data_IF_442429027828
#
_entry.id   IF_442429027828
#
_cell.length_a   1.000
_cell.length_b   1.000
_cell.length_c   1.000
_cell.angle_alpha   90.00
_cell.angle_beta   90.00
_cell.angle_gamma   90.00
#
_symmetry.space_group_name_H-M   'P 1'
#
loop_
_entity.id
_entity.type
_entity.pdbx_description
1 polymer ?
#
# COMPACT_ATOMS: atom_id res chain seq x y z
N UNK A 1 13.35 11.31 15.80
CA UNK A 1 14.03 11.52 14.82
C UNK A 1 12.55 12.43 14.03
N UNK A 2 13.38 13.54 13.37
CA UNK A 2 12.56 14.39 12.40
C UNK A 2 11.29 14.12 11.75
N UNK A 3 10.53 13.74 11.71
CA UNK A 3 8.87 14.30 10.63
C UNK A 3 9.59 13.81 8.84
N UNK A 4 9.77 12.89 8.21
CA UNK A 4 9.76 13.26 6.80
C UNK A 4 8.62 14.48 6.88
N UNK A 5 8.76 15.18 6.20
CA UNK A 5 7.65 16.02 5.35
C UNK A 5 8.32 15.79 3.74
N UNK A 6 6.79 16.16 3.05
CA UNK A 6 6.75 15.95 1.71
C UNK A 6 6.89 17.19 1.15
N UNK A 7 7.73 17.69 0.07
CA UNK A 7 7.77 18.81 -0.40
C UNK A 7 7.40 19.08 -1.94
N UNK A 8 7.17 18.10 -2.61
CA UNK A 8 6.58 18.09 -3.93
C UNK A 8 5.82 16.63 -4.02
N UNK A 9 4.61 16.32 -4.46
CA UNK A 9 4.10 15.37 -4.87
C UNK A 9 3.02 15.71 -6.08
N UNK A 10 2.94 14.59 -7.05
CA UNK A 10 2.60 14.38 -8.27
C UNK A 10 2.14 13.45 -8.81
N UNK A 11 1.07 13.16 -9.69
CA UNK A 11 0.92 11.78 -9.91
C UNK A 11 1.48 12.07 -11.37
N UNK A 12 2.05 10.36 -11.88
CA UNK A 12 2.77 10.60 -12.88
C UNK A 12 2.11 9.62 -13.85
N UNK A 13 1.49 8.47 -13.85
CA UNK A 13 1.07 7.45 -14.87
C UNK A 13 0.29 6.55 -14.05
N UNK A 14 -0.55 5.94 -14.52
CA UNK A 14 -1.36 4.45 -14.23
C UNK A 14 -0.68 3.25 -15.26
N UNK A 15 -0.62 2.23 -14.67
CA UNK A 15 -0.35 0.99 -15.42
C UNK A 15 -1.24 0.08 -15.44
N UNK A 16 -1.55 -0.67 -16.63
CA UNK A 16 -2.62 -1.88 -16.89
C UNK A 16 -2.47 -2.64 -17.28
N UNK A 17 -1.13 -2.98 -16.94
CA UNK A 17 -0.30 -4.13 -17.62
C UNK A 17 1.14 -4.30 -17.49
N UNK A 18 1.52 -5.25 -17.28
CA UNK A 18 3.61 -5.07 -17.40
C UNK A 18 4.29 -4.01 -17.32
N UNK A 19 3.57 -4.02 -19.36
CA UNK A 19 4.37 -2.95 -20.07
C UNK A 19 3.99 -1.98 -19.93
N UNK A 20 3.46 -1.18 -19.08
CA UNK A 20 2.76 0.19 -18.91
C UNK A 20 3.45 0.70 -17.52
N UNK A 21 4.30 -0.58 -16.96
CA UNK A 21 4.70 -0.38 -15.40
C UNK A 21 5.98 0.69 -15.57
N UNK A 22 5.82 1.57 -15.15
CA UNK A 22 7.20 2.69 -14.76
C UNK A 22 8.80 1.86 -14.63
N UNK A 23 9.39 2.68 -15.83
CA UNK A 23 10.90 2.06 -15.45
C UNK A 23 11.43 2.97 -15.12
N UNK A 24 12.19 3.14 -13.92
CA UNK A 24 13.04 4.20 -12.75
C UNK A 24 13.57 3.80 -11.86
N UNK A 25 14.58 4.42 -11.90
CA UNK A 25 15.78 4.24 -10.92
C UNK A 25 15.55 4.59 -9.33
N UNK A 26 14.12 4.60 -9.20
CA UNK A 26 13.33 5.53 -8.14
C UNK A 26 12.77 4.05 -7.07
N UNK A 27 13.00 3.93 -5.62
CA UNK A 27 12.55 3.29 -5.17
C UNK A 27 10.91 3.31 -4.86
N UNK A 28 10.33 2.01 -4.83
CA UNK A 28 8.83 2.02 -5.18
C UNK A 28 8.36 1.52 -3.73
N UNK A 29 6.88 2.57 -3.39
CA UNK A 29 6.54 1.95 -1.92
C UNK A 29 5.13 1.37 -2.38
N UNK A 30 5.01 0.02 -2.95
CA UNK A 30 3.20 -0.39 -2.95
C UNK A 30 2.20 -0.18 -1.68
N UNK A 31 1.24 0.70 -2.16
CA UNK A 31 -0.19 0.30 -0.92
C UNK A 31 -1.30 -0.53 -1.70
N UNK A 32 -1.33 -1.48 -0.84
CA UNK A 32 -2.40 -2.63 -0.97
C UNK A 32 -3.80 -2.79 -0.07
N UNK A 33 -4.66 -3.09 -0.99
CA UNK A 33 -5.62 -2.91 -0.12
C UNK A 33 -7.04 -3.51 -0.67
N UNK A 34 -8.17 -3.51 -0.07
CA UNK A 34 -9.71 -4.03 -0.07
C UNK A 34 -10.27 -2.56 -0.90
N UNK A 35 -10.98 -2.71 -1.87
CA UNK A 35 -11.97 -1.64 -2.28
C UNK A 35 -12.27 -0.67 -0.94
N UNK A 36 -12.30 0.53 -1.16
CA UNK A 36 -12.88 1.45 0.33
C UNK A 36 -11.93 1.23 1.48
N UNK A 37 -11.18 0.64 1.22
CA UNK A 37 -10.24 0.64 2.51
C UNK A 37 -9.67 2.02 3.04
N UNK A 38 -9.37 2.47 2.27
CA UNK A 38 -8.86 4.02 2.86
C UNK A 38 -7.60 4.68 1.50
N UNK A 39 -7.38 3.56 1.18
CA UNK A 39 -5.90 3.91 0.14
C UNK A 39 -5.93 5.37 -0.42
N UNK A 40 -6.67 5.77 -1.08
CA UNK A 40 -7.02 7.27 -1.61
C UNK A 40 -6.87 8.12 -0.67
N UNK A 41 -6.90 7.65 0.55
CA UNK A 41 -7.30 8.71 1.82
C UNK A 41 -6.09 8.94 1.92
N UNK A 42 -5.07 7.63 2.84
CA UNK A 42 -3.83 7.74 2.91
C UNK A 42 -2.74 7.81 2.20
N UNK A 43 -3.35 8.01 1.03
CA UNK A 43 -2.00 8.32 -0.04
C UNK A 43 -2.86 10.09 0.04
N UNK A 44 -3.36 10.73 0.10
CA UNK A 44 -3.31 12.22 0.17
C UNK A 44 -3.03 12.61 1.14
N UNK A 45 -2.97 11.84 2.80
CA UNK A 45 -2.36 11.90 3.78
C UNK A 45 -0.78 12.39 3.40
N UNK A 46 -0.49 11.15 3.21
CA UNK A 46 1.61 11.00 2.61
C UNK A 46 1.73 12.02 1.97
N UNK A 47 0.71 12.36 0.68
CA UNK A 47 1.23 13.54 -0.38
C UNK A 47 1.09 14.95 0.33
N UNK A 48 0.31 15.24 1.35
CA UNK A 48 0.41 16.27 2.02
C UNK A 48 -0.72 17.25 1.14
N UNK A 49 -1.29 16.48 0.27
CA UNK A 49 -2.48 17.15 -0.89
C UNK A 49 -3.09 15.79 -1.59
N UNK A 50 -4.20 16.71 -2.15
CA UNK A 50 -5.09 15.54 -2.91
C UNK A 50 -4.60 15.33 -4.01
N UNK A 51 -4.42 14.30 -4.35
CA UNK A 51 -3.36 13.71 -5.50
C UNK A 51 -4.63 12.08 -6.17
N UNK A 52 -5.07 11.40 -5.28
CA UNK A 52 -5.58 10.06 -5.00
C UNK A 52 -7.33 10.70 -5.12
N UNK A 53 -7.79 10.38 -6.51
CA UNK A 53 -9.21 10.61 -6.56
C UNK A 53 -10.24 9.94 -5.18
N UNK A 54 -10.66 9.93 -4.37
CA UNK A 54 -11.37 9.36 -3.52
C UNK A 54 -13.41 9.00 -4.12
N UNK A 55 -13.47 8.09 -4.16
CA UNK A 55 -14.33 7.59 -4.83
C UNK A 55 -15.08 6.64 -4.06
N UNK A 56 -16.79 6.35 -3.87
CA UNK A 56 -17.10 5.59 -2.89
C UNK A 56 -17.49 4.62 -3.99
N UNK A 57 -17.31 4.74 -5.30
CA UNK A 57 -18.06 3.56 -6.11
C UNK A 57 -17.26 2.97 -6.01
N UNK A 58 -17.28 0.86 -5.93
CA UNK A 58 -16.13 -0.05 -5.80
C UNK A 58 -15.91 -0.21 -7.01
N UNK A 59 -14.87 -0.78 -7.31
CA UNK A 59 -14.51 -1.36 -8.68
C UNK A 59 -13.99 -0.56 -9.72
N UNK A 60 -13.44 0.64 -9.22
CA UNK A 60 -13.14 1.32 -10.62
C UNK A 60 -11.75 2.05 -10.46
N UNK A 61 -10.50 1.38 -10.04
CA UNK A 61 -9.23 1.20 -9.92
C UNK A 61 -8.73 -0.03 -10.48
N UNK A 62 -8.65 -0.34 -11.94
CA UNK A 62 -8.17 -1.34 -12.59
C UNK A 62 -6.51 -1.33 -12.98
N UNK A 63 -6.13 -0.23 -12.42
CA UNK A 63 -4.74 0.16 -12.80
C UNK A 63 -3.80 0.54 -11.20
N UNK A 64 -2.91 0.34 -11.91
CA UNK A 64 -2.10 0.73 -10.59
C UNK A 64 -1.55 2.21 -10.94
N UNK A 65 -1.17 3.37 -10.06
CA UNK A 65 -1.10 4.62 -9.75
C UNK A 65 -0.56 4.92 -9.37
N UNK A 66 1.24 5.55 -10.40
CA UNK A 66 2.33 5.86 -9.49
C UNK A 66 2.21 7.40 -9.18
N UNK A 67 1.99 7.71 -7.98
CA UNK A 67 2.26 9.16 -7.08
C UNK A 67 3.62 9.20 -6.79
N UNK A 68 4.74 10.02 -7.70
CA UNK A 68 5.79 10.95 -7.11
C UNK A 68 6.23 11.93 -6.06
N UNK A 69 6.90 10.97 -4.77
CA UNK A 69 6.93 11.90 -3.52
C UNK A 69 8.20 12.20 -3.10
N UNK A 70 8.10 13.76 -3.66
CA UNK A 70 9.91 14.42 -2.96
C UNK A 70 9.91 14.60 -1.72
N UNK A 71 10.43 13.72 -0.65
CA UNK A 71 10.24 14.44 0.52
C UNK A 71 11.95 15.14 1.02
N UNK A 72 11.40 16.20 2.24
CA UNK A 72 12.88 17.35 2.55
C UNK A 72 14.13 17.08 2.65
N UNK A 73 14.20 15.10 2.82
CA UNK A 73 15.39 15.05 2.56
C UNK A 73 15.44 13.47 1.98
N UNK A 74 16.42 13.26 1.32
CA UNK A 74 16.44 11.73 0.52
C UNK A 74 16.63 12.23 -0.64
N UNK A 75 16.24 11.34 -1.65
CA UNK A 75 15.84 11.20 -2.84
C UNK A 75 13.99 10.71 -2.82
N UNK A 76 13.57 11.26 -4.36
CA UNK A 76 12.10 10.96 -4.47
C UNK A 76 11.75 9.49 -4.48
N UNK A 77 10.73 9.28 -4.46
CA UNK A 77 10.54 7.41 -4.64
C UNK A 77 8.62 7.80 -4.71
N UNK A 78 8.32 6.80 -5.24
CA UNK A 78 7.10 6.20 -5.74
C UNK A 78 6.10 5.71 -4.85
N UNK A 79 4.75 6.42 -4.49
CA UNK A 79 3.76 5.61 -4.14
C UNK A 79 2.92 5.31 -5.20
N UNK A 80 2.98 3.44 -5.23
CA UNK A 80 2.56 2.97 -6.25
C UNK A 80 0.95 2.71 -5.37
N UNK A 81 -0.10 3.21 -5.89
CA UNK A 81 -1.57 2.75 -5.81
C UNK A 81 -1.88 1.62 -6.44
N UNK A 82 -2.14 0.18 -6.05
CA UNK A 82 -2.55 -1.03 -6.23
C UNK A 82 -4.15 -1.19 -6.50
N UNK A 83 -4.58 -1.75 -7.85
CA UNK A 83 -6.18 -2.10 -7.43
C UNK A 83 -6.15 -2.42 -6.35
N UNK A 84 -7.83 -2.32 -5.57
CA UNK A 84 -8.54 -2.91 -4.26
C UNK A 84 -8.70 -4.68 -4.78
N UNK A 85 -8.35 -5.56 -4.33
CA UNK A 85 -8.68 -6.69 -3.88
C UNK A 85 -10.72 -6.73 -3.22
N UNK A 86 -11.05 -7.81 -3.42
CA UNK A 86 -12.25 -8.69 -2.53
C UNK A 86 -13.63 -7.62 -2.84
N UNK A 87 -13.67 -7.20 -4.54
CA UNK A 87 -14.64 -6.76 -5.00
C UNK A 87 -15.69 -7.68 -5.78
N UNK A 88 -14.88 -8.78 -5.95
CA UNK A 88 -15.32 -10.00 -7.25
C UNK A 88 -16.34 -10.85 -6.63
N UNK A 89 -17.74 -10.17 -6.66
CA UNK A 89 -18.91 -11.15 -6.52
C UNK A 89 -19.00 -12.22 -8.40
N UNK A 90 -17.75 -12.07 -9.13
CA UNK A 90 -17.35 -13.23 -10.04
C UNK A 90 -15.79 -13.30 -10.10
N UNK A 91 -15.98 -14.62 -10.75
CA UNK A 91 -14.34 -15.06 -10.91
C UNK A 91 -13.78 -13.75 -12.03
N UNK A 92 -14.30 -13.13 -12.73
CA UNK A 92 -13.36 -12.20 -13.62
C UNK A 92 -12.20 -10.87 -12.89
N UNK A 93 -13.36 -10.41 -11.99
CA UNK A 93 -12.37 -9.44 -11.29
C UNK A 93 -11.64 -9.13 -10.08
N UNK A 94 -11.65 -10.87 -9.15
CA UNK A 94 -10.69 -11.58 -8.77
C UNK A 94 -9.02 -11.85 -9.54
N UNK A 95 -9.03 -12.46 -10.59
CA UNK A 95 -8.42 -12.83 -11.62
C UNK A 95 -7.49 -11.49 -12.24
N UNK A 96 -7.81 -10.10 -11.94
CA UNK A 96 -7.51 -8.95 -13.11
C UNK A 96 -6.59 -8.63 -12.04
N UNK A 97 -7.31 -8.22 -10.34
CA UNK A 97 -6.44 -8.04 -9.35
C UNK A 97 -4.91 -8.94 -9.53
N UNK A 98 -4.94 -10.38 -9.14
CA UNK A 98 -4.38 -11.57 -9.25
C UNK A 98 -2.97 -10.99 -10.57
N UNK A 99 -3.52 -11.25 -11.59
CA UNK A 99 -2.31 -10.83 -13.05
C UNK A 99 -1.86 -9.80 -12.66
N UNK A 100 -2.53 -8.36 -12.91
CA UNK A 100 -1.71 -7.27 -12.59
C UNK A 100 -1.25 -6.93 -11.01
N UNK A 101 -1.12 -7.17 -10.22
CA UNK A 101 -0.16 -7.64 -9.07
C UNK A 101 1.07 -8.57 -9.10
N UNK A 102 0.99 -10.08 -9.71
CA UNK A 102 2.15 -10.29 -9.71
C UNK A 102 2.75 -9.36 -11.49
N UNK A 103 2.15 -9.26 -12.14
CA UNK A 103 2.68 -8.00 -13.35
C UNK A 103 3.73 -7.00 -12.33
N UNK A 104 3.30 -6.79 -11.73
CA UNK A 104 3.63 -5.13 -10.56
C UNK A 104 4.79 -5.81 -10.06
N UNK A 105 4.74 -7.63 -9.34
CA UNK A 105 5.77 -7.89 -8.15
C UNK A 105 7.11 -8.09 -9.70
N UNK A 106 6.55 -9.21 -10.45
CA UNK A 106 7.35 -9.93 -11.56
C UNK A 106 7.81 -9.57 -12.79
N UNK A 107 7.06 -8.38 -13.08
CA UNK A 107 7.14 -7.75 -14.34
C UNK A 107 6.38 -8.60 -15.86
N UNK A 108 7.47 -8.82 -17.14
CA UNK A 108 6.99 -9.63 -17.88
C UNK A 108 7.24 -10.78 -17.46
N UNK A 109 6.42 -12.17 -17.46
CA UNK A 109 6.34 -13.07 -16.73
C UNK A 109 7.73 -14.23 -17.19
N UNK A 110 8.51 -14.00 -17.60
CA UNK A 110 9.70 -14.62 -18.43
C UNK A 110 11.22 -14.72 -17.23
N UNK A 111 10.88 -14.32 -16.50
CA UNK A 111 12.15 -13.86 -15.11
C UNK A 111 11.37 -13.59 -13.62
N UNK A 112 12.02 -14.75 -12.84
CA UNK A 112 11.26 -14.80 -11.36
C UNK A 112 11.89 -13.74 -10.57
N UNK A 113 11.78 -12.39 -10.86
CA UNK A 113 12.95 -11.61 -10.29
C UNK A 113 11.81 -10.64 -9.78
N UNK A 114 12.13 -10.90 -8.39
CA UNK A 114 11.07 -9.35 -8.14
C UNK A 114 11.53 -7.86 -8.42
N UNK A 115 10.43 -6.87 -8.51
CA UNK A 115 10.83 -5.93 -9.53
C UNK A 115 11.91 -5.33 -8.19
N UNK A 116 13.65 -4.81 -8.84
CA UNK A 116 14.42 -4.41 -7.92
C UNK A 116 13.83 -2.76 -7.70
N UNK A 117 13.13 -2.29 -8.07
CA UNK A 117 12.67 -0.73 -7.45
C UNK A 117 11.39 -0.93 -6.54
N UNK A 118 10.59 -2.22 -5.54
CA UNK A 118 9.99 -2.08 -4.61
C UNK A 118 10.66 -2.46 -3.32
N UNK A 119 10.80 -0.90 -2.79
CA UNK A 119 11.25 -1.18 -1.40
C UNK A 119 10.40 -1.48 -0.52
N UNK A 120 9.09 -1.80 -0.19
CA UNK A 120 8.27 -2.53 0.34
C UNK A 120 6.49 -2.38 0.18
N UNK A 121 5.86 -2.90 0.70
CA UNK A 121 4.35 -3.29 0.85
C UNK A 121 3.49 -2.39 1.91
N UNK A 122 2.42 -1.20 1.57
CA UNK A 122 1.79 -1.55 2.95
C UNK A 122 0.33 -1.97 2.81
N UNK A 123 -0.08 -2.60 3.28
CA UNK A 123 -1.20 -3.54 3.50
C UNK A 123 -2.20 -2.72 4.14
N UNK A 124 -3.50 -2.65 3.58
CA UNK A 124 -4.39 -2.03 4.17
C UNK A 124 -5.60 -2.54 4.62
N UNK A 125 -5.97 -2.63 6.13
CA UNK A 125 -6.65 -3.66 6.31
C UNK A 125 -7.76 -2.50 7.06
N UNK A 126 -9.32 -2.84 6.84
CA UNK A 126 -10.16 -2.19 7.70
C UNK A 126 -10.32 -2.56 9.54
N UNK A 127 -9.90 -1.50 9.92
CA UNK A 127 -10.32 -1.39 11.68
C UNK A 127 -11.68 -2.18 11.81
N UNK A 128 -12.44 -1.77 11.25
CA UNK A 128 -13.80 -2.19 11.98
C UNK A 128 -13.83 -3.68 11.70
N UNK A 129 -13.20 -4.43 10.41
CA UNK A 129 -13.51 -5.61 10.18
C UNK A 129 -12.32 -6.43 10.18
N UNK A 130 -11.73 -6.74 11.54
CA UNK A 130 -10.73 -7.75 11.37
C UNK A 130 -10.57 -8.53 10.84
N UNK A 131 -9.50 -9.29 10.36
CA UNK A 131 -9.09 -11.01 9.87
C UNK A 131 -10.33 -11.39 9.10
N UNK A 132 -10.19 -10.57 7.98
CA UNK A 132 -11.32 -10.91 6.59
C UNK A 132 -9.90 -12.32 6.01
N UNK A 133 -10.90 -13.04 5.68
CA UNK A 133 -10.14 -14.40 4.95
C UNK A 133 -9.72 -13.28 3.78
N UNK A 134 -9.78 -12.58 2.73
CA UNK A 134 -9.45 -11.87 1.77
C UNK A 134 -7.96 -11.17 2.13
N UNK A 135 -7.98 -10.13 3.18
CA UNK A 135 -7.23 -10.04 4.09
C UNK A 135 -5.98 -10.83 4.37
N UNK A 136 -6.47 -11.94 4.93
CA UNK A 136 -5.28 -13.13 5.57
C UNK A 136 -4.61 -13.18 3.94
N UNK A 137 -5.48 -13.50 3.03
CA UNK A 137 -4.86 -14.03 1.74
C UNK A 137 -3.96 -13.26 1.54
N UNK A 138 -4.54 -11.98 0.88
CA UNK A 138 -3.64 -11.30 0.59
C UNK A 138 -2.25 -11.03 1.26
N UNK A 139 -2.39 -10.72 2.72
CA UNK A 139 -0.96 -10.73 3.50
C UNK A 139 -0.14 -11.90 3.45
N UNK A 140 -0.48 -13.19 3.23
CA UNK A 140 0.17 -14.45 2.92
C UNK A 140 1.50 -14.39 1.81
N UNK A 141 0.10 -13.59 0.36
CA UNK A 141 0.96 -13.80 -0.90
C UNK A 141 1.61 -12.47 -0.52
N UNK A 142 1.34 -11.14 -0.19
CA UNK A 142 2.32 -10.18 -0.34
C UNK A 142 3.56 -10.69 0.61
N UNK A 143 3.56 -11.45 2.16
CA UNK A 143 4.60 -11.82 2.81
C UNK A 143 5.78 -12.77 1.85
N UNK A 144 5.31 -13.42 1.29
CA UNK A 144 5.67 -14.60 0.04
C UNK A 144 6.83 -13.49 -1.04
N UNK A 145 6.26 -12.93 -1.22
CA UNK A 145 7.44 -11.64 -2.10
C UNK A 145 8.78 -11.49 -1.90
N UNK A 146 8.81 -11.74 -0.42
CA UNK A 146 10.43 -11.25 0.33
C UNK A 146 10.49 -9.84 -0.04
N UNK A 147 9.82 -8.97 0.28
CA UNK A 147 10.17 -7.49 0.37
C UNK A 147 9.44 -7.28 1.70
N UNK A 148 10.04 -6.28 2.67
CA UNK A 148 8.94 -5.87 3.39
C UNK A 148 7.86 -5.44 3.42
N UNK A 149 7.22 -5.70 4.36
CA UNK A 149 5.50 -5.65 4.80
C UNK A 149 4.99 -5.11 6.21
N UNK A 150 4.66 -3.88 5.74
CA UNK A 150 4.02 -3.43 6.63
C UNK A 150 1.99 -3.53 6.86
N UNK A 151 1.65 -4.29 7.90
CA UNK A 151 0.48 -4.19 8.43
C UNK A 151 -0.16 -2.84 9.17
N UNK A 152 -1.49 -2.33 8.17
CA UNK A 152 -2.00 -0.94 8.63
C UNK A 152 -3.52 -1.23 8.82
N UNK A 153 -3.93 -1.02 10.09
CA UNK A 153 -5.30 -0.92 10.18
C UNK A 153 -5.92 0.47 10.11
N UNK A 154 -6.74 0.80 8.91
CA UNK A 154 -7.35 2.14 8.71
C UNK A 154 -8.75 3.19 9.52
N UNK A 155 -8.98 3.32 9.70
CA UNK A 155 -10.43 3.80 10.23
C UNK A 155 -10.40 3.93 11.83
N UNK A 156 -9.24 3.78 12.65
CA UNK A 156 -9.22 3.90 13.80
C UNK A 156 -9.90 4.63 14.65
N UNK A 157 -10.03 6.08 13.62
CA UNK A 157 -11.04 6.76 14.39
C UNK A 157 -12.57 6.47 14.62
N UNK A 158 -13.26 5.55 13.82
CA UNK A 158 -14.05 4.57 14.16
C UNK A 158 -14.43 3.51 15.08
N UNK A 159 -13.70 3.78 15.85
CA UNK A 159 -13.39 2.66 17.08
C UNK A 159 -13.66 3.49 18.37
N UNK A 160 -14.24 2.64 19.36
CA UNK A 160 -13.86 3.30 20.72
C UNK A 160 -12.71 2.76 21.37
N UNK A 161 -12.37 3.15 22.21
CA UNK A 161 -11.38 2.29 23.27
C UNK A 161 -10.72 0.79 23.25
N UNK A 162 -11.85 0.53 24.23
CA UNK A 162 -12.40 -0.68 23.70
C UNK A 162 -12.42 -1.69 22.93
N UNK A 163 -13.22 -1.45 21.57
CA UNK A 163 -13.04 -2.09 20.33
C UNK A 163 -11.58 -1.98 20.08
N UNK A 164 -10.62 -0.91 19.59
CA UNK A 164 -9.41 -0.86 19.52
C UNK A 164 -8.77 -1.69 19.95
N UNK A 165 -8.72 -2.12 20.75
CA UNK A 165 -7.87 -2.98 21.86
C UNK A 165 -8.50 -4.60 21.03
N UNK A 166 -9.74 -4.71 21.45
CA UNK A 166 -10.20 -5.95 20.80
C UNK A 166 -9.33 -6.47 19.52
N UNK A 167 -9.91 -5.54 18.54
CA UNK A 167 -9.32 -5.11 17.03
C UNK A 167 -8.01 -5.55 16.54
N UNK A 168 -7.12 -4.69 17.98
CA UNK A 168 -5.88 -5.27 17.71
C UNK A 168 -5.64 -6.31 18.54
N UNK A 169 -5.76 -7.14 18.90
CA UNK A 169 -5.50 -9.12 19.19
C UNK A 169 -6.48 -9.65 18.50
N UNK A 170 -7.90 -9.16 17.89
CA UNK A 170 -8.21 -9.95 16.24
C UNK A 170 -7.25 -9.85 15.64
N UNK A 171 -6.49 -8.64 14.92
CA UNK A 171 -5.59 -8.35 14.10
C UNK A 171 -4.12 -9.35 14.16
N UNK A 172 -3.69 -9.50 15.34
CA UNK A 172 -2.44 -10.19 16.09
C UNK A 172 -2.97 -11.86 15.50
N UNK A 173 -4.33 -12.14 16.34
CA UNK A 173 -4.44 -13.20 16.02
C UNK A 173 -4.37 -13.70 14.30
N UNK A 174 -5.31 -13.18 13.81
CA UNK A 174 -5.57 -13.23 12.40
C UNK A 174 -3.95 -13.36 11.10
N UNK A 175 -3.28 -12.75 11.56
CA UNK A 175 -2.44 -12.02 10.67
C UNK A 175 -0.77 -12.98 11.50
N UNK A 176 -0.63 -13.05 12.56
CA UNK A 176 0.33 -13.35 13.62
C UNK A 176 1.46 -12.34 13.72
N UNK A 177 1.07 -10.69 13.50
CA UNK A 177 1.61 -9.95 13.51
C UNK A 177 1.04 -8.77 14.23
N UNK A 178 1.61 -7.68 14.71
CA UNK A 178 0.90 -6.61 14.71
C UNK A 178 0.64 -6.00 13.90
N UNK A 179 -0.58 -5.00 13.55
CA UNK A 179 -0.71 -4.03 12.65
C UNK A 179 -0.72 -2.54 12.98
N UNK A 180 -0.25 -1.48 12.61
CA UNK A 180 -0.41 -0.28 12.70
C UNK A 180 -1.60 0.43 12.59
N UNK A 181 -2.20 1.07 13.80
CA UNK A 181 -3.70 1.56 13.51
C UNK A 181 -3.31 2.91 13.42
N UNK A 182 -4.15 3.30 11.73
CA UNK A 182 -4.16 4.40 11.45
C UNK A 182 -5.55 5.38 11.06
N UNK A 183 -5.87 6.36 11.69
CA UNK A 183 -6.98 7.39 11.34
C UNK A 183 -5.91 8.50 10.29
N UNK A 184 -6.12 8.22 9.23
CA UNK A 184 -5.95 8.98 8.18
C UNK A 184 -6.69 10.46 8.69
N UNK A 185 -7.92 10.77 8.65
CA UNK A 185 -8.21 12.08 8.90
C UNK A 185 -7.96 12.81 9.95
N UNK A 186 -7.67 12.18 11.04
CA UNK A 186 -6.96 12.34 12.31
C UNK A 186 -5.52 12.41 12.76
N UNK A 187 -4.58 11.95 11.96
CA UNK A 187 -3.25 12.17 12.05
C UNK A 187 -2.72 10.87 12.96
N UNK A 188 -3.26 10.02 13.68
CA UNK A 188 -3.01 8.98 14.19
C UNK A 188 -2.59 8.17 13.42
N UNK A 189 -1.09 7.60 13.70
CA UNK A 189 -0.24 6.53 12.94
C UNK A 189 0.52 6.84 12.04
N UNK A 190 0.45 8.26 11.65
CA UNK A 190 0.85 8.57 10.40
C UNK A 190 2.14 8.86 10.63
N UNK A 191 3.05 9.33 11.73
CA UNK A 191 4.43 9.87 12.42
C UNK A 191 4.84 8.49 12.04
N UNK A 192 4.33 7.33 12.85
CA UNK A 192 5.11 6.05 12.67
C UNK A 192 5.23 5.56 11.19
N UNK A 193 3.85 5.14 10.96
CA UNK A 193 3.99 5.14 9.47
C UNK A 193 5.12 5.53 8.08
N UNK A 194 5.52 6.77 8.69
CA UNK A 194 6.45 7.85 8.05
C UNK A 194 7.59 7.01 8.70
N UNK A 195 7.96 6.73 9.73
CA UNK A 195 9.10 5.97 10.13
C UNK A 195 9.33 4.74 9.60
N UNK A 196 8.72 4.12 9.31
CA UNK A 196 8.79 2.67 8.75
C UNK A 196 8.94 3.13 7.29
N UNK A 197 8.65 3.78 6.53
CA UNK A 197 8.51 4.57 5.43
C UNK A 197 10.02 4.53 4.77
N UNK A 198 10.50 5.83 5.62
CA UNK A 198 11.91 6.22 5.56
C UNK A 198 12.83 5.28 5.77
N UNK A 199 12.85 4.26 6.72
CA UNK A 199 13.27 3.16 6.91
C UNK A 199 13.86 2.08 5.68
N UNK A 200 12.72 1.54 5.16
CA UNK A 200 12.47 1.35 4.25
C UNK A 200 13.04 1.98 2.68
N UNK A 201 13.19 3.10 2.54
CA UNK A 201 14.18 3.90 1.80
C UNK A 201 15.12 3.81 1.74
N UNK A 202 15.69 3.98 3.33
CA UNK A 202 17.32 4.28 3.44
C UNK A 202 17.83 3.18 3.27
N UNK A 203 16.91 1.70 3.26
CA UNK A 203 17.32 0.63 3.47
C UNK A 203 17.44 -0.31 1.91
N UNK A 204 17.15 0.46 0.79
CA UNK A 204 16.77 0.49 -0.60
C UNK A 204 17.92 0.32 -1.30
N UNK A 205 18.60 -0.23 -1.86
CA UNK A 205 19.62 0.20 -2.54
C UNK A 205 18.92 -0.30 -4.07
N UNK A 206 19.09 0.50 -5.40
CA UNK A 206 19.56 0.23 -6.48
C UNK A 206 20.39 -1.13 -6.44
N UNK A 207 20.02 -1.70 -6.82
CA UNK A 207 20.72 -3.05 -7.93
C UNK A 207 21.05 -2.40 -9.19
N UNK A 208 22.50 -2.43 -9.25
CA UNK A 208 23.04 -1.83 -10.54
C UNK A 208 22.28 -2.73 -11.83
N UNK A 209 22.24 -2.82 -12.86
CA UNK A 209 21.50 -3.96 -13.89
C UNK A 209 23.22 -4.66 -14.43
#
# INVERSE_FOLDING_TARGET
MATLRITAAEFVTSAASARDLLQTPLAELAIAGRSNVGKSTLINVLAGRTLARTSAAPGKTRLANYYRLQPSRGPAFHLVDLPGYGYARGARDGQAFDTLAREYFFGDVRGAWIRQAIAGVILLVDARHPGLDSDAEAFRWFGAQGCPLRLVATKADKLSRAERQRTSHALTRAFGTSALMVSAPGGEGIEELWTWIAQQLDQWTPRKP
#
